data_IF_127491332157
#
_entry.id   IF_127491332157
#
_cell.length_a   1.000
_cell.length_b   1.000
_cell.length_c   1.000
_cell.angle_alpha   90.00
_cell.angle_beta   90.00
_cell.angle_gamma   90.00
#
_symmetry.space_group_name_H-M   'P 1'
#
loop_
_entity.id
_entity.type
_entity.pdbx_description
1 polymer ?
#
# COMPACT_ATOMS: atom_id res chain seq x y z
N UNK A 1 13.21 0.45 9.88
CA UNK A 1 12.55 0.28 8.16
C UNK A 1 12.21 1.94 7.78
N UNK A 2 12.29 2.39 6.70
CA UNK A 2 11.60 3.61 6.45
C UNK A 2 10.22 3.37 5.99
N UNK A 3 9.39 4.88 5.58
CA UNK A 3 8.33 5.07 5.66
C UNK A 3 8.18 4.24 3.89
N UNK A 4 9.23 5.04 3.64
CA UNK A 4 9.35 4.60 1.20
C UNK A 4 9.24 3.02 1.30
N UNK A 5 10.08 2.44 2.37
CA UNK A 5 10.44 0.68 2.11
C UNK A 5 8.99 0.31 2.32
N UNK A 6 8.22 0.73 3.80
CA UNK A 6 6.84 -0.48 3.48
C UNK A 6 5.39 0.39 2.69
N UNK A 7 5.91 1.70 2.19
CA UNK A 7 4.98 1.86 1.05
C UNK A 7 5.18 0.99 0.01
N UNK A 8 6.60 0.69 -0.60
CA UNK A 8 7.04 -0.08 -1.86
C UNK A 8 6.46 -1.44 -1.05
N UNK A 9 6.59 -2.04 -0.31
CA UNK A 9 6.22 -3.14 0.18
C UNK A 9 4.45 -3.57 0.10
N UNK A 10 3.54 -2.61 0.95
CA UNK A 10 2.58 -2.76 1.06
C UNK A 10 1.99 -2.67 -0.77
N UNK A 11 2.37 -2.35 -1.86
CA UNK A 11 2.17 -2.54 -3.22
C UNK A 11 1.87 -4.59 -3.15
N UNK A 12 2.86 -4.90 -2.73
CA UNK A 12 2.18 -6.81 -2.19
C UNK A 12 1.51 -7.01 -1.50
N UNK A 13 1.05 -6.41 -0.68
CA UNK A 13 0.30 -6.53 0.66
C UNK A 13 -1.10 -7.27 0.38
N UNK A 14 -1.20 -7.62 -0.82
CA UNK A 14 -2.33 -8.83 -0.70
C UNK A 14 -2.18 -9.85 -0.75
N UNK A 15 -1.04 -10.17 -1.37
CA UNK A 15 -0.24 -11.00 -1.84
C UNK A 15 0.42 -11.83 -0.41
N UNK A 16 1.01 -10.89 -0.02
CA UNK A 16 1.73 -10.94 1.96
C UNK A 16 0.85 -11.66 2.48
N UNK A 17 -0.50 -10.99 2.65
CA UNK A 17 -1.60 -11.04 3.77
C UNK A 17 -2.38 -12.60 3.21
N UNK A 18 -2.33 -13.15 2.18
CA UNK A 18 -2.82 -14.72 1.87
C UNK A 18 -2.02 -15.35 2.13
N UNK A 19 -0.61 -15.09 2.29
CA UNK A 19 0.47 -16.26 2.95
C UNK A 19 0.80 -16.13 4.45
N UNK A 20 0.10 -15.29 4.50
CA UNK A 20 0.07 -14.84 6.13
C UNK A 20 1.51 -14.30 6.52
N UNK A 21 2.48 -13.57 5.77
CA UNK A 21 3.60 -12.72 5.66
C UNK A 21 3.40 -11.65 6.27
N UNK A 22 4.83 -11.96 6.94
CA UNK A 22 4.80 -10.13 7.48
C UNK A 22 5.21 -9.08 6.65
N UNK A 23 3.78 -7.96 6.36
CA UNK A 23 3.80 -7.49 5.62
C UNK A 23 4.83 -6.21 5.29
N UNK A 24 5.94 -5.82 6.49
CA UNK A 24 7.07 -4.83 6.60
C UNK A 24 8.44 -5.65 6.38
N UNK A 25 8.41 -6.64 5.80
CA UNK A 25 9.92 -7.77 5.75
C UNK A 25 10.03 -7.80 4.59
N UNK A 26 11.45 -7.49 4.09
CA UNK A 26 11.72 -7.79 2.59
C UNK A 26 11.00 -8.95 2.13
N UNK A 27 10.65 -9.37 1.29
CA UNK A 27 10.23 -10.58 1.00
C UNK A 27 9.09 -11.69 1.83
N UNK A 28 8.64 -10.95 2.70
CA UNK A 28 7.83 -11.82 3.24
C UNK A 28 7.91 -12.06 5.10
N UNK A 29 9.44 -11.98 5.09
CA UNK A 29 9.87 -13.03 6.24
C UNK A 29 11.51 -12.63 6.59
N UNK A 30 11.94 -13.00 7.68
CA UNK A 30 13.28 -12.78 7.86
C UNK A 30 14.11 -14.04 7.39
N UNK A 31 15.26 -13.44 6.41
CA UNK A 31 16.44 -13.89 5.77
C UNK A 31 17.52 -15.20 7.05
N UNK A 32 17.03 -14.63 8.41
CA UNK A 32 17.90 -15.84 9.13
C UNK A 32 17.30 -17.27 9.39
N UNK A 33 16.15 -17.51 8.55
CA UNK A 33 15.19 -18.49 8.94
C UNK A 33 14.77 -19.53 7.80
N UNK A 34 15.48 -20.42 7.98
CA UNK A 34 15.39 -21.66 6.74
C UNK A 34 13.67 -21.68 6.34
N UNK A 35 12.67 -21.81 6.79
CA UNK A 35 11.59 -22.20 6.66
C UNK A 35 11.16 -21.09 5.44
N UNK A 36 11.63 -19.46 6.06
CA UNK A 36 11.36 -18.45 4.92
C UNK A 36 12.13 -18.79 3.79
N UNK A 37 13.36 -18.79 3.58
CA UNK A 37 14.50 -19.37 2.61
C UNK A 37 14.42 -20.24 2.10
N UNK A 38 13.56 -21.30 2.31
CA UNK A 38 13.52 -22.43 1.80
C UNK A 38 12.42 -22.22 1.00
N UNK A 39 11.06 -21.93 1.52
CA UNK A 39 9.40 -21.50 0.74
C UNK A 39 10.11 -20.38 -0.25
N UNK A 40 11.31 -19.40 -0.59
CA UNK A 40 11.35 -18.45 -1.46
C UNK A 40 11.88 -19.46 -2.22
N UNK A 41 12.87 -19.91 -1.98
CA UNK A 41 13.55 -21.39 -3.60
C UNK A 41 12.65 -21.64 -3.85
N UNK A 42 11.81 -22.59 -3.19
CA UNK A 42 10.52 -23.52 -3.61
C UNK A 42 9.46 -22.72 -4.31
N UNK A 43 8.91 -21.04 -4.25
CA UNK A 43 7.98 -20.86 -5.34
C UNK A 43 8.66 -20.03 -6.37
N UNK A 44 10.07 -19.33 -6.44
CA UNK A 44 11.02 -19.33 -7.35
C UNK A 44 11.34 -20.19 -8.36
N UNK A 45 11.60 -21.27 -7.69
CA UNK A 45 11.82 -22.55 -8.78
C UNK A 45 10.48 -22.95 -9.60
N UNK A 46 9.45 -23.11 -8.78
CA UNK A 46 8.25 -23.93 -9.19
C UNK A 46 7.14 -22.59 -10.15
N UNK A 47 7.44 -21.23 -9.39
CA UNK A 47 6.61 -20.44 -10.30
C UNK A 47 7.20 -19.52 -11.22
N UNK A 48 8.40 -19.71 -11.17
CA UNK A 48 8.98 -18.58 -12.09
C UNK A 48 10.34 -19.29 -12.65
N UNK A 49 10.65 -20.71 -12.51
CA UNK A 49 11.93 -21.26 -13.07
C UNK A 49 13.26 -20.47 -12.44
N UNK A 50 12.82 -19.85 -11.99
CA UNK A 50 14.27 -19.10 -10.66
C UNK A 50 15.24 -19.90 -9.75
N UNK A 51 16.06 -20.48 -10.55
CA UNK A 51 17.01 -20.91 -9.36
C UNK A 51 18.25 -20.49 -9.15
N UNK A 52 18.94 -19.80 -9.61
CA UNK A 52 19.82 -18.85 -9.01
C UNK A 52 19.71 -17.17 -9.56
N UNK A 53 21.04 -16.44 -8.97
CA UNK A 53 20.47 -14.79 -9.28
C UNK A 53 20.70 -14.90 -10.59
N UNK A 54 21.10 -15.56 -11.76
CA UNK A 54 20.99 -14.65 -13.25
C UNK A 54 19.51 -15.21 -14.03
N UNK A 55 19.01 -16.01 -13.15
CA UNK A 55 17.77 -16.56 -13.75
C UNK A 55 16.58 -15.43 -13.08
N UNK A 56 16.76 -15.20 -11.80
CA UNK A 56 15.85 -14.34 -11.01
C UNK A 56 16.11 -12.80 -11.74
N UNK A 57 17.33 -12.26 -12.11
CA UNK A 57 17.50 -11.00 -13.04
C UNK A 57 16.62 -11.28 -13.98
N UNK A 58 17.08 -11.85 -15.12
CA UNK A 58 16.14 -12.43 -16.13
C UNK A 58 14.46 -12.53 -15.99
N UNK A 59 14.04 -12.56 -14.95
CA UNK A 59 12.85 -12.57 -14.59
C UNK A 59 12.55 -11.47 -13.77
N UNK A 60 12.94 -10.71 -13.57
CA UNK A 60 12.53 -9.47 -13.15
C UNK A 60 12.60 -8.43 -14.38
N UNK A 61 13.80 -8.44 -15.27
CA UNK A 61 13.77 -8.40 -16.75
C UNK A 61 12.40 -8.07 -17.11
N UNK A 62 12.03 -9.41 -17.50
CA UNK A 62 11.12 -10.04 -18.19
C UNK A 62 9.66 -9.28 -17.64
N UNK A 63 9.52 -9.29 -16.21
CA UNK A 63 8.27 -8.43 -15.77
C UNK A 63 8.28 -7.00 -15.88
N UNK A 64 9.73 -6.38 -16.09
CA UNK A 64 9.81 -4.90 -16.40
C UNK A 64 9.29 -4.59 -17.56
N UNK A 65 10.02 -5.14 -18.80
CA UNK A 65 10.19 -5.26 -20.34
C UNK A 65 8.69 -5.71 -20.50
N UNK A 66 8.50 -6.71 -20.59
CA UNK A 66 7.01 -7.63 -21.01
C UNK A 66 6.29 -7.82 -20.62
N UNK A 67 6.07 -8.35 -19.30
CA UNK A 67 5.61 -8.97 -17.66
C UNK A 67 4.00 -9.90 -18.61
N UNK A 68 3.15 -9.69 -17.88
CA UNK A 68 2.25 -10.36 -18.33
C UNK A 68 1.24 -9.33 -19.30
N UNK A 69 1.29 -7.96 -19.02
CA UNK A 69 0.76 -6.84 -19.96
C UNK A 69 1.15 -7.47 -21.41
N UNK A 70 2.54 -7.63 -21.93
CA UNK A 70 2.11 -8.19 -23.37
C UNK A 70 1.32 -8.59 -23.83
N UNK A 71 0.88 -9.91 -22.51
CA UNK A 71 0.19 -11.23 -23.21
C UNK A 71 -1.23 -10.08 -23.12
N UNK A 72 -1.66 -9.49 -22.07
CA UNK A 72 -2.87 -8.88 -22.28
C UNK A 72 -3.46 -7.55 -23.13
N UNK A 73 -2.10 -7.10 -23.80
CA UNK A 73 -2.24 -5.93 -25.11
C UNK A 73 -2.15 -6.95 -26.13
N UNK A 74 -1.65 -8.19 -26.32
CA UNK A 74 -2.19 -8.67 -27.43
C UNK A 74 -3.35 -9.36 -27.34
N UNK A 75 -4.18 -9.81 -26.28
CA UNK A 75 -5.43 -10.44 -26.47
C UNK A 75 -6.46 -9.29 -26.36
N UNK A 76 -5.73 -7.76 -26.03
CA UNK A 76 -6.82 -6.75 -26.33
C UNK A 76 -6.31 -5.95 -27.73
N UNK A 77 -5.70 -6.29 -28.47
CA UNK A 77 -5.85 -5.92 -29.62
C UNK A 77 -6.60 -6.97 -30.47
N UNK A 78 -6.84 -8.41 -30.57
CA UNK A 78 -7.17 -9.30 -30.95
C UNK A 78 -8.80 -9.32 -31.11
N UNK A 79 -9.22 -9.10 -29.56
CA UNK A 79 -10.41 -8.95 -29.06
C UNK A 79 -11.29 -7.91 -30.03
N UNK A 80 -10.29 -6.63 -29.58
CA UNK A 80 -10.57 -5.46 -30.49
C UNK A 80 -11.38 -5.84 -31.83
N UNK A 81 -10.32 -6.08 -32.40
CA UNK A 81 -10.56 -6.61 -33.76
C UNK A 81 -11.96 -6.95 -34.04
N UNK A 82 -11.75 -8.58 -33.36
CA UNK A 82 -12.75 -9.37 -33.32
C UNK A 82 -13.66 -8.77 -33.23
N UNK A 83 -14.62 -8.17 -32.24
CA UNK A 83 -15.48 -7.10 -31.71
C UNK A 83 -15.60 -5.61 -33.09
N UNK A 84 -15.16 -5.24 -33.62
CA UNK A 84 -15.55 -4.48 -35.04
C UNK A 84 -15.82 -5.54 -36.06
N UNK A 85 -15.35 -6.59 -36.04
CA UNK A 85 -15.45 -7.35 -37.18
C UNK A 85 -16.42 -7.67 -36.80
N UNK A 86 -17.27 -8.50 -36.18
CA UNK A 86 -18.24 -9.49 -35.54
C UNK A 86 -19.15 -8.56 -34.29
N UNK A 87 -19.26 -7.70 -34.38
CA UNK A 87 -20.14 -6.62 -32.98
C UNK A 87 -19.66 -7.36 -31.52
N UNK A 88 -20.27 -6.82 -30.80
CA UNK A 88 -20.27 -6.52 -29.21
C UNK A 88 -20.83 -8.18 -28.69
N UNK A 89 -21.47 -8.59 -29.34
CA UNK A 89 -22.41 -10.01 -29.17
C UNK A 89 -22.02 -11.55 -29.50
N UNK A 90 -20.38 -11.36 -29.98
CA UNK A 90 -19.41 -11.98 -30.20
C UNK A 90 -19.59 -13.83 -29.25
N UNK A 91 -20.26 -14.59 -29.48
CA UNK A 91 -20.34 -15.82 -28.78
C UNK A 91 -18.46 -16.50 -28.80
N UNK A 92 -17.39 -15.78 -27.80
CA UNK A 92 -15.93 -16.22 -28.41
C UNK A 92 -16.20 -17.68 -27.56
N UNK A 93 -16.86 -18.08 -26.69
CA UNK A 93 -16.82 -19.95 -26.16
C UNK A 93 -17.08 -20.95 -27.36
N UNK A 94 -18.11 -19.93 -28.16
CA UNK A 94 -17.75 -21.05 -29.75
C UNK A 94 -16.62 -21.00 -30.51
N UNK A 95 -16.61 -19.79 -31.24
CA UNK A 95 -15.22 -19.47 -32.14
C UNK A 95 -13.80 -19.39 -31.96
N UNK A 96 -13.73 -18.97 -30.52
CA UNK A 96 -12.25 -18.59 -29.63
C UNK A 96 -12.27 -19.61 -28.12
N UNK A 97 -12.67 -20.88 -28.02
CA UNK A 97 -12.67 -21.41 -26.47
C UNK A 97 -11.49 -21.05 -26.12
N UNK A 98 -10.31 -21.53 -26.61
CA UNK A 98 -8.87 -21.48 -25.39
C UNK A 98 -9.01 -20.31 -24.98
N UNK A 99 -9.04 -18.66 -25.93
CA UNK A 99 -8.83 -17.35 -25.58
C UNK A 99 -10.29 -16.79 -25.06
N UNK A 100 -11.51 -17.60 -24.92
CA UNK A 100 -12.98 -16.81 -24.41
C UNK A 100 -12.52 -15.93 -23.23
N UNK A 101 -12.25 -16.47 -22.15
CA UNK A 101 -11.95 -16.11 -20.88
C UNK A 101 -11.24 -15.06 -20.70
N UNK A 102 -9.87 -15.08 -21.50
CA UNK A 102 -9.46 -13.20 -21.58
C UNK A 102 -10.13 -12.31 -22.98
N UNK A 103 -10.43 -13.11 -23.41
CA UNK A 103 -11.54 -11.78 -24.48
C UNK A 103 -12.78 -11.03 -23.65
N UNK A 104 -13.15 -12.41 -22.96
CA UNK A 104 -14.68 -11.82 -22.20
C UNK A 104 -13.88 -10.63 -20.70
N UNK A 105 -12.61 -11.35 -20.24
CA UNK A 105 -12.04 -10.15 -19.62
C UNK A 105 -11.58 -8.68 -19.95
N UNK A 106 -10.84 -8.95 -20.85
CA UNK A 106 -11.15 -7.86 -22.06
C UNK A 106 -12.16 -6.84 -22.31
N UNK A 107 -12.88 -7.33 -22.92
CA UNK A 107 -14.51 -6.96 -23.15
C UNK A 107 -15.25 -6.26 -22.05
N UNK A 108 -14.96 -6.86 -20.84
CA UNK A 108 -15.29 -6.22 -19.48
C UNK A 108 -14.79 -5.12 -19.03
N UNK A 109 -13.45 -4.62 -18.85
CA UNK A 109 -12.10 -4.66 -17.89
C UNK A 109 -11.59 -3.28 -19.03
N UNK A 110 -10.79 -3.44 -20.03
CA UNK A 110 -10.49 -2.75 -20.67
C UNK A 110 -10.34 -0.95 -20.69
N UNK A 111 -11.78 -0.89 -20.51
CA UNK A 111 -11.82 0.49 -20.03
C UNK A 111 -11.24 1.09 -19.13
N UNK A 112 -11.61 0.18 -17.84
CA UNK A 112 -11.26 0.72 -16.35
C UNK A 112 -9.43 0.68 -16.80
N UNK A 113 -9.12 -0.09 -17.15
CA UNK A 113 -7.97 -0.61 -17.34
C UNK A 113 -6.95 0.16 -17.74
N UNK A 114 -7.34 0.54 -19.06
CA UNK A 114 -7.10 2.15 -20.14
C UNK A 114 -5.59 1.84 -20.17
N UNK A 115 -4.71 2.89 -20.42
CA UNK A 115 -3.32 2.21 -20.72
C UNK A 115 -2.28 2.11 -20.33
N UNK A 116 -3.08 1.57 -18.86
CA UNK A 116 -1.91 1.12 -18.01
C UNK A 116 -1.52 -0.05 -17.92
N UNK A 117 -2.44 -0.92 -18.75
CA UNK A 117 -2.59 -2.50 -18.85
C UNK A 117 -2.52 -3.12 -17.84
N UNK A 118 -1.43 -4.32 -17.56
CA UNK A 118 -1.36 -4.76 -16.05
C UNK A 118 -0.73 -4.48 -15.43
N UNK A 119 0.15 -3.71 -15.04
CA UNK A 119 0.91 -2.47 -14.59
C UNK A 119 1.16 -3.01 -13.02
N UNK A 120 -0.08 -2.40 -12.82
CA UNK A 120 -0.39 -3.11 -10.77
C UNK A 120 0.11 -4.64 -10.72
N UNK A 121 -0.11 -5.37 -11.57
CA UNK A 121 0.32 -7.09 -11.18
C UNK A 121 1.85 -7.30 -11.51
N UNK A 122 2.17 -6.45 -12.63
CA UNK A 122 3.73 -7.03 -12.97
C UNK A 122 4.38 -6.08 -12.16
N UNK A 123 4.42 -4.72 -11.52
CA UNK A 123 5.16 -4.47 -10.78
C UNK A 123 5.24 -4.92 -9.14
N UNK A 124 4.06 -5.08 -8.69
CA UNK A 124 3.67 -6.04 -7.92
C UNK A 124 4.50 -7.06 -7.37
N UNK A 125 3.90 -8.00 -8.69
CA UNK A 125 5.10 -9.39 -8.54
C UNK A 125 6.82 -9.08 -9.08
N UNK A 126 7.01 -7.81 -9.33
CA UNK A 126 8.79 -7.46 -9.30
C UNK A 126 8.72 -7.73 -7.81
N UNK A 127 8.25 -6.63 -6.97
CA UNK A 127 8.32 -6.10 -5.33
C UNK A 127 8.32 -7.89 -4.55
N UNK A 128 7.38 -8.64 -5.20
CA UNK A 128 7.65 -9.97 -4.93
C UNK A 128 8.62 -10.83 -4.75
N UNK A 129 9.01 -11.05 -6.05
CA UNK A 129 10.04 -11.45 -6.77
C UNK A 129 11.68 -11.45 -6.11
N UNK A 130 11.98 -10.07 -6.35
CA UNK A 130 13.07 -9.27 -5.56
C UNK A 130 12.94 -9.65 -4.47
N UNK A 131 11.73 -9.40 -3.79
CA UNK A 131 12.07 -9.93 -1.72
C UNK A 131 12.23 -11.00 -1.69
N UNK A 132 11.82 -12.25 -2.40
CA UNK A 132 11.92 -13.14 -2.10
C UNK A 132 13.33 -13.74 -2.94
N UNK A 133 14.02 -13.46 -3.83
CA UNK A 133 15.41 -13.45 -3.96
C UNK A 133 15.86 -13.09 -3.57
N UNK A 134 16.01 -11.78 -2.06
CA UNK A 134 16.85 -11.31 -1.36
C UNK A 134 16.39 -12.76 -0.13
N UNK A 135 15.82 -13.46 -0.10
CA UNK A 135 15.32 -14.20 0.97
C UNK A 135 16.35 -15.38 0.63
N UNK A 136 16.02 -15.72 -0.44
CA UNK A 136 16.48 -17.39 -0.81
C UNK A 136 17.97 -17.22 -1.08
N UNK A 137 18.87 -16.06 -0.77
CA UNK A 137 20.28 -15.53 -1.41
C UNK A 137 20.58 -15.21 -2.72
N UNK A 138 20.02 -14.90 -3.58
CA UNK A 138 19.98 -14.98 -5.00
C UNK A 138 20.59 -13.46 -5.16
N UNK A 139 20.17 -12.71 -4.28
CA UNK A 139 20.22 -11.42 -4.94
C UNK A 139 21.09 -10.35 -3.03
N UNK A 140 21.50 -9.63 -2.90
CA UNK A 140 21.60 -8.88 -2.06
C UNK A 140 20.35 -7.71 -1.95
N UNK A 141 20.07 -7.42 -0.42
CA UNK A 141 19.03 -6.36 -0.24
C UNK A 141 19.25 -5.05 -0.92
N UNK A 142 20.10 -4.15 -1.22
CA UNK A 142 20.45 -3.04 -1.56
C UNK A 142 20.25 -3.44 -3.46
N UNK A 143 20.36 -4.62 -3.60
CA UNK A 143 19.77 -5.31 -5.27
C UNK A 143 18.43 -5.37 -5.49
N UNK A 144 18.15 -5.89 -4.33
CA UNK A 144 16.62 -5.99 -4.49
C UNK A 144 15.96 -4.29 -4.47
N UNK A 145 16.38 -3.67 -3.50
CA UNK A 145 15.16 -2.48 -3.04
C UNK A 145 15.59 -1.46 -4.67
N UNK A 146 16.80 -1.79 -5.04
CA UNK A 146 17.24 -1.11 -7.08
C UNK A 146 16.04 -1.58 -7.64
N UNK A 147 15.48 -2.70 -7.59
CA UNK A 147 14.42 -3.42 -8.40
C UNK A 147 12.92 -2.96 -8.43
N UNK A 148 12.60 -2.91 -6.77
CA UNK A 148 11.61 -2.27 -6.04
C UNK A 148 11.35 -0.95 -6.25
N UNK A 149 12.04 0.07 -6.13
CA UNK A 149 12.27 1.58 -6.33
C UNK A 149 11.26 1.97 -7.63
N UNK A 150 11.99 1.80 -8.78
CA UNK A 150 11.19 1.59 -10.04
C UNK A 150 9.65 1.13 -9.91
N UNK A 151 9.81 0.39 -9.70
CA UNK A 151 8.41 -0.49 -9.39
C UNK A 151 7.14 0.15 -8.81
N UNK A 152 7.72 0.72 -7.23
CA UNK A 152 7.13 1.45 -6.81
C UNK A 152 6.51 2.52 -6.87
N UNK A 153 7.55 3.50 -7.08
CA UNK A 153 7.62 4.68 -7.80
C UNK A 153 6.69 5.28 -9.30
N UNK A 154 6.36 3.82 -9.97
CA UNK A 154 5.70 4.05 -11.61
C UNK A 154 4.59 3.49 -11.07
N UNK A 155 4.27 2.72 -10.22
CA UNK A 155 2.77 2.10 -9.19
C UNK A 155 1.95 3.67 -8.43
N UNK A 156 2.73 4.45 -8.00
CA UNK A 156 2.56 5.75 -7.46
C UNK A 156 1.95 6.84 -8.12
N UNK A 157 2.64 6.97 -9.44
CA UNK A 157 2.13 7.90 -10.66
C UNK A 157 1.00 6.85 -11.60
N UNK A 158 1.08 6.05 -11.24
CA UNK A 158 -0.01 5.92 -12.56
C UNK A 158 -1.76 4.81 -11.97
N UNK A 159 -1.38 5.28 -10.91
CA UNK A 159 -2.79 5.59 -9.78
C UNK A 159 -3.08 6.37 -9.14
N UNK A 160 -4.36 6.31 -8.49
CA UNK A 160 -4.20 7.82 -7.41
C UNK A 160 -4.63 7.41 -5.90
N UNK A 161 -4.89 6.12 -5.42
CA UNK A 161 -5.41 5.74 -4.35
C UNK A 161 -4.61 3.86 -3.77
N UNK A 162 -4.71 3.30 -2.92
CA UNK A 162 -4.70 2.15 -2.39
C UNK A 162 -5.69 1.17 -3.17
N UNK A 163 -6.84 1.44 -2.95
CA UNK A 163 -8.27 0.79 -3.59
C UNK A 163 -8.02 0.52 -4.49
N UNK A 164 -7.80 1.54 -5.61
CA UNK A 164 -7.26 2.02 -7.25
C UNK A 164 -6.08 0.90 -7.82
N UNK A 165 -5.21 0.85 -6.74
CA UNK A 165 -4.28 0.24 -6.97
C UNK A 165 -4.31 -1.66 -6.56
N UNK A 166 -4.99 -1.84 -5.86
CA UNK A 166 -5.52 -3.02 -5.34
C UNK A 166 -6.52 -3.20 -6.21
N UNK A 167 -7.77 -2.88 -7.01
CA UNK A 167 -8.32 -3.51 -7.74
C UNK A 167 -7.69 -4.11 -9.09
N UNK A 168 -6.74 -3.12 -9.32
CA UNK A 168 -6.04 -3.20 -10.89
C UNK A 168 -4.86 -4.62 -10.76
N UNK A 169 -4.50 -4.80 -9.13
CA UNK A 169 -3.59 -5.99 -9.14
C UNK A 169 -4.57 -7.33 -9.29
N UNK A 170 -6.26 -7.08 -8.88
CA UNK A 170 -6.98 -8.41 -9.05
C UNK A 170 -7.08 -8.42 -10.14
N UNK A 171 -7.33 -7.23 -10.82
CA UNK A 171 -7.88 -7.29 -12.78
C UNK A 171 -6.47 -7.83 -13.56
N UNK A 172 -4.96 -8.35 -12.57
CA UNK A 172 -3.90 -8.80 -13.38
C UNK A 172 -4.56 -9.80 -13.24
N UNK A 173 -4.56 -10.46 -11.99
CA UNK A 173 -4.66 -11.36 -11.20
C UNK A 173 -5.86 -12.49 -11.93
N UNK A 174 -6.96 -11.68 -12.35
CA UNK A 174 -8.07 -12.69 -13.10
C UNK A 174 -7.76 -12.96 -14.27
N UNK A 175 -6.86 -11.58 -15.29
CA UNK A 175 -6.40 -12.16 -16.74
C UNK A 175 -5.40 -13.41 -16.81
N UNK A 176 -4.71 -13.10 -15.24
CA UNK A 176 -3.53 -14.36 -15.93
C UNK A 176 -4.12 -15.44 -15.38
N UNK A 177 -5.64 -15.98 -14.79
CA UNK A 177 -5.63 -17.33 -14.65
C UNK A 177 -6.22 -16.90 -13.11
N UNK A 178 -5.50 -16.59 -12.28
CA UNK A 178 -5.77 -17.02 -10.78
C UNK A 178 -6.95 -16.69 -10.05
N UNK A 179 -7.80 -17.04 -8.86
CA UNK A 179 -8.95 -17.52 -8.22
C UNK A 179 -9.28 -15.86 -7.39
N UNK A 180 -9.97 -14.56 -7.76
CA UNK A 180 -9.73 -13.42 -7.07
C UNK A 180 -10.42 -13.21 -5.84
N UNK A 181 -11.15 -14.25 -5.51
CA UNK A 181 -11.87 -14.59 -3.88
C UNK A 181 -10.94 -13.93 -2.93
N UNK A 182 -9.55 -14.74 -2.86
CA UNK A 182 -9.30 -14.34 -1.66
C UNK A 182 -8.27 -13.47 -1.46
N UNK A 183 -7.85 -12.56 -2.72
CA UNK A 183 -7.24 -11.41 -3.36
C UNK A 183 -8.50 -10.58 -2.73
N UNK A 184 -9.55 -10.30 -3.13
CA UNK A 184 -10.88 -9.40 -2.66
C UNK A 184 -10.79 -9.70 -1.44
N UNK A 185 -11.19 -10.81 -0.57
CA UNK A 185 -11.04 -10.14 1.46
C UNK A 185 -9.84 -9.86 1.43
N UNK A 186 -8.52 -10.54 1.13
CA UNK A 186 -7.56 -10.11 1.90
C UNK A 186 -7.33 -8.18 1.53
N UNK A 187 -8.19 -7.37 0.05
CA UNK A 187 -8.19 -6.27 -0.42
C UNK A 187 -9.24 -5.37 0.73
N UNK A 188 -10.13 -6.19 1.36
CA UNK A 188 -11.14 -5.52 1.92
C UNK A 188 -10.65 -5.48 3.38
N UNK A 189 -9.84 -6.63 3.90
CA UNK A 189 -9.10 -6.50 5.03
C UNK A 189 -8.35 -4.84 5.47
N UNK A 190 -7.61 -5.31 4.29
CA UNK A 190 -6.17 -4.30 4.43
C UNK A 190 -6.67 -3.31 3.79
N UNK A 191 -8.20 -2.35 3.40
CA UNK A 191 -8.81 -1.42 3.68
C UNK A 191 -9.63 -1.32 4.51
N UNK A 192 -9.68 -1.36 5.73
CA UNK A 192 -10.72 -1.41 6.36
C UNK A 192 -9.88 -1.89 7.69
N UNK A 193 -8.80 -2.49 8.29
CA UNK A 193 -8.05 -2.84 9.45
C UNK A 193 -6.99 -1.65 9.93
N UNK A 194 -7.26 -0.56 10.63
CA UNK A 194 -6.67 0.60 11.30
C UNK A 194 -5.19 0.39 11.58
N UNK A 195 -5.06 -1.07 11.73
CA UNK A 195 -3.24 -1.12 11.89
C UNK A 195 -2.66 -1.17 10.06
N UNK A 196 -3.64 -1.68 9.01
CA UNK A 196 -3.19 -2.09 7.68
C UNK A 196 -2.28 -0.89 7.27
N UNK A 197 -1.26 -1.31 6.17
CA UNK A 197 -0.43 -0.33 5.57
C UNK A 197 -0.97 0.84 4.55
N UNK A 198 -2.47 -0.29 4.29
CA UNK A 198 -3.59 0.35 3.19
C UNK A 198 -3.77 1.94 3.94
N UNK A 199 -4.19 1.65 5.28
CA UNK A 199 -4.73 2.82 5.86
C UNK A 199 -4.15 3.40 6.67
N UNK A 200 -2.63 2.74 7.34
CA UNK A 200 -1.57 3.94 7.82
C UNK A 200 -0.67 4.23 7.07
N UNK A 201 -0.26 3.90 5.95
CA UNK A 201 0.68 4.33 5.35
C UNK A 201 -0.23 5.52 3.73
N UNK A 202 0.61 6.93 4.13
CA UNK A 202 -0.27 7.69 3.24
C UNK A 202 0.42 7.59 0.97
N UNK A 203 -0.68 7.27 0.52
CA UNK A 203 -0.43 7.10 -0.74
C UNK A 203 0.57 7.92 -1.77
N UNK A 204 0.41 9.49 -1.45
CA UNK A 204 2.10 10.20 -1.27
C UNK A 204 2.81 10.39 -0.79
N UNK A 205 3.78 9.18 0.17
CA UNK A 205 4.64 9.00 1.17
C UNK A 205 5.58 8.80 -0.24
N UNK A 206 6.40 9.83 0.10
CA UNK A 206 7.94 10.26 -1.00
C UNK A 206 8.23 8.56 -0.78
N UNK A 207 8.63 8.24 -2.12
CA UNK A 207 9.44 7.22 -2.38
C UNK A 207 11.24 7.20 -2.68
N UNK A 208 11.77 7.15 -1.97
CA UNK A 208 13.39 7.58 -1.81
C UNK A 208 14.28 6.38 -0.78
N UNK A 209 14.86 5.89 -0.89
CA UNK A 209 15.51 5.10 0.13
C UNK A 209 17.34 5.67 0.07
N UNK A 210 17.45 6.09 1.19
CA UNK A 210 19.28 6.65 1.10
C UNK A 210 20.48 5.58 0.68
N UNK A 211 20.96 5.74 -0.17
CA UNK A 211 22.05 4.71 -0.79
C UNK A 211 21.38 3.52 -1.89
N UNK A 212 20.49 3.71 -2.01
CA UNK A 212 19.63 2.83 -3.22
C UNK A 212 20.11 3.88 -4.39
N UNK A 213 20.13 3.34 -5.32
CA UNK A 213 20.04 3.71 -6.89
C UNK A 213 19.00 3.13 -7.83
N UNK A 214 18.27 3.32 -8.19
CA UNK A 214 17.01 2.68 -9.04
C UNK A 214 17.61 2.19 -9.91
N UNK A 215 17.21 0.96 -10.33
CA UNK A 215 17.42 0.37 -11.82
C UNK A 215 16.51 0.06 -12.51
N UNK A 216 15.98 0.95 -13.79
CA UNK A 216 15.10 1.17 -14.46
C UNK A 216 14.92 0.07 -15.77
N UNK A 217 14.02 -0.68 -16.12
CA UNK A 217 13.66 -1.09 -17.48
C UNK A 217 13.64 0.01 -18.98
N UNK A 218 13.89 -0.78 -19.92
CA UNK A 218 13.38 0.13 -21.18
C UNK A 218 11.71 0.76 -20.70
N UNK A 219 11.44 -0.28 -21.04
CA UNK A 219 9.82 0.01 -21.27
C UNK A 219 9.24 0.77 -19.79
N UNK A 220 9.65 0.56 -18.35
CA UNK A 220 9.27 1.46 -17.48
C UNK A 220 9.86 2.29 -17.31
N UNK A 221 10.75 2.93 -18.09
CA UNK A 221 11.44 4.44 -18.49
C UNK A 221 10.87 4.92 -18.76
N UNK A 222 9.94 4.55 -19.90
CA UNK A 222 9.24 4.99 -21.03
C UNK A 222 7.61 5.47 -20.59
N UNK A 223 7.19 4.62 -19.84
CA UNK A 223 5.63 4.60 -18.52
C UNK A 223 5.97 5.70 -18.34
N UNK A 224 7.17 5.74 -17.27
CA UNK A 224 7.25 6.90 -16.19
C UNK A 224 7.12 7.99 -16.75
N UNK A 225 7.56 8.49 -18.18
CA UNK A 225 7.46 9.55 -18.90
C UNK A 225 5.74 9.79 -19.33
N UNK A 226 5.45 9.08 -19.41
CA UNK A 226 3.83 8.64 -19.97
C UNK A 226 3.18 9.09 -18.55
N UNK A 227 3.40 8.62 -17.91
CA UNK A 227 2.14 9.03 -16.32
C UNK A 227 3.37 10.78 -15.76
N UNK A 228 2.20 11.54 -15.44
CA UNK A 228 2.19 12.42 -14.86
C UNK A 228 2.48 12.79 -13.35
N UNK A 229 2.70 13.62 -13.11
CA UNK A 229 3.08 13.67 -11.67
C UNK A 229 1.71 13.03 -10.49
N UNK A 230 1.88 12.17 -9.39
CA UNK A 230 0.88 11.60 -8.86
C UNK A 230 0.17 13.02 -8.27
N UNK A 231 -1.15 12.76 -9.46
CA UNK A 231 -2.09 13.53 -8.63
C UNK A 231 -3.04 13.49 -7.35
N UNK A 232 -2.86 14.33 -6.13
CA UNK A 232 -3.44 14.52 -5.70
C UNK A 232 -5.14 14.39 -5.57
N UNK A 233 -5.85 13.14 -4.94
CA UNK A 233 -7.05 13.39 -4.99
C UNK A 233 -7.79 14.41 -4.78
N UNK A 234 -9.14 14.80 -5.35
CA UNK A 234 -9.55 16.29 -5.42
C UNK A 234 -9.99 16.01 -3.92
N UNK A 235 -9.94 16.99 -2.90
CA UNK A 235 -10.48 17.00 -1.69
C UNK A 235 -11.98 17.28 -1.27
N UNK A 236 -13.09 17.09 -0.81
CA UNK A 236 -13.37 17.30 0.98
C UNK A 236 -13.79 16.70 1.37
N UNK A 237 -13.21 16.24 2.65
CA UNK A 237 -13.53 17.20 3.63
C UNK A 237 -13.13 18.40 4.40
N UNK A 238 -14.10 19.72 4.84
CA UNK A 238 -13.25 20.87 5.34
C UNK A 238 -13.86 20.79 7.12
N UNK A 239 -12.73 20.65 7.89
CA UNK A 239 -12.89 21.02 9.29
C UNK A 239 -12.04 22.01 9.19
N UNK A 240 -12.10 23.37 9.00
CA UNK A 240 -11.92 24.63 9.45
C UNK A 240 -11.88 25.03 10.93
N UNK A 241 -10.43 25.26 11.59
CA UNK A 241 -10.55 25.81 13.02
C UNK A 241 -9.68 27.24 12.91
N UNK A 242 -10.08 28.14 14.04
CA UNK A 242 -9.14 29.15 13.97
C UNK A 242 -8.50 29.46 14.75
N UNK A 243 -7.14 29.47 15.00
CA UNK A 243 -6.31 29.90 16.51
C UNK A 243 -6.51 31.46 16.25
N UNK A 244 -6.25 31.73 17.48
CA UNK A 244 -6.55 33.06 18.06
C UNK A 244 -5.56 34.23 16.62
N UNK A 245 -5.09 34.40 15.57
CA UNK A 245 -5.12 35.00 14.43
C UNK A 245 -4.44 34.48 13.43
N UNK A 246 -4.72 32.81 13.01
CA UNK A 246 -4.22 32.47 11.91
C UNK A 246 -5.21 31.05 11.50
N UNK A 247 -5.68 30.76 10.21
CA UNK A 247 -6.41 30.00 10.05
C UNK A 247 -5.98 28.10 9.68
N UNK A 248 -6.32 27.16 10.67
CA UNK A 248 -5.74 25.60 10.27
C UNK A 248 -6.83 25.03 9.66
N UNK A 249 -6.71 24.13 8.77
CA UNK A 249 -8.03 23.34 8.08
C UNK A 249 -7.03 21.62 8.51
N UNK A 250 -7.40 21.00 9.24
CA UNK A 250 -7.27 20.02 9.14
C UNK A 250 -8.21 19.02 7.79
N UNK A 251 -7.41 18.37 7.11
CA UNK A 251 -7.67 17.66 5.64
C UNK A 251 -7.45 16.03 6.30
N UNK A 252 -9.09 15.37 6.30
CA UNK A 252 -8.77 14.32 6.42
C UNK A 252 -9.24 13.29 4.97
N UNK A 253 -8.17 12.57 4.44
CA UNK A 253 -8.44 12.10 2.98
C UNK A 253 -9.09 11.24 3.04
N UNK A 254 -9.13 10.63 1.68
CA UNK A 254 -10.64 9.46 1.87
C UNK A 254 -9.70 8.19 1.74
N UNK A 255 -8.71 8.20 2.28
CA UNK A 255 -7.41 6.64 2.57
C UNK A 255 -7.66 6.98 3.88
N UNK A 256 -8.11 7.60 4.93
CA UNK A 256 -7.89 7.88 6.31
C UNK A 256 -6.69 9.15 7.09
N UNK A 257 -5.95 9.29 6.19
CA UNK A 257 -4.76 10.24 5.98
C UNK A 257 -5.36 11.63 6.35
N UNK A 258 -4.82 11.95 7.75
CA UNK A 258 -4.91 13.63 8.40
C UNK A 258 -3.28 14.64 7.92
N UNK A 259 -4.08 15.66 7.82
CA UNK A 259 -3.11 16.45 7.28
C UNK A 259 -3.30 17.70 8.22
N UNK A 260 -2.57 18.41 8.04
CA UNK A 260 -2.50 19.84 8.61
C UNK A 260 -2.51 20.83 7.52
N UNK A 261 -2.97 21.45 6.80
CA UNK A 261 -2.04 23.32 6.23
C UNK A 261 -2.25 24.46 7.62
N UNK A 262 -0.99 24.70 7.22
CA UNK A 262 -1.10 25.92 8.39
C UNK A 262 -0.09 26.97 7.53
N UNK A 263 -0.69 28.15 7.68
CA UNK A 263 -0.01 29.67 6.70
C UNK A 263 0.18 29.02 5.36
N UNK A 264 -0.49 28.18 4.44
CA UNK A 264 -0.71 27.64 3.54
C UNK A 264 -0.07 26.61 3.27
N UNK A 265 0.96 25.95 4.30
CA UNK A 265 2.07 24.69 3.99
C UNK A 265 1.15 23.37 4.11
N UNK A 266 1.24 22.32 3.47
CA UNK A 266 0.51 20.91 4.02
C UNK A 266 1.61 19.95 5.04
N UNK A 267 0.96 19.72 6.04
CA UNK A 267 2.15 18.68 6.77
C UNK A 267 0.99 17.64 7.16
N UNK A 268 2.06 16.60 7.66
CA UNK A 268 1.18 15.52 8.08
C UNK A 268 1.15 16.21 10.00
N UNK A 269 -0.36 15.52 10.30
CA UNK A 269 -0.71 15.75 11.58
C UNK A 269 0.07 15.06 12.98
N UNK A 270 0.86 14.04 12.20
CA UNK A 270 1.70 13.62 13.22
C UNK A 270 2.78 14.53 13.36
N UNK A 271 3.43 14.83 12.24
CA UNK A 271 4.53 15.22 12.45
C UNK A 271 4.53 16.92 12.39
N UNK A 272 3.13 17.76 12.24
CA UNK A 272 2.48 18.70 12.83
C UNK A 272 2.81 18.40 14.27
N UNK A 273 1.59 17.86 15.02
CA UNK A 273 1.64 17.65 16.59
C UNK A 273 3.34 17.10 17.42
N UNK A 274 4.68 16.80 16.44
CA UNK A 274 5.30 16.74 17.27
C UNK A 274 6.28 18.45 17.25
N UNK A 275 5.69 18.97 16.41
CA UNK A 275 6.48 20.53 16.66
C UNK A 275 5.80 21.53 17.51
N UNK A 276 4.54 21.51 17.50
CA UNK A 276 3.78 22.27 18.52
C UNK A 276 3.61 21.81 20.22
N UNK A 277 3.05 22.89 21.10
CA UNK A 277 2.73 22.51 22.47
C UNK A 277 1.75 21.73 22.38
N UNK A 278 1.35 20.60 23.76
CA UNK A 278 0.17 20.12 23.82
C UNK A 278 -0.69 20.50 23.88
N UNK A 279 -1.07 22.39 24.21
CA UNK A 279 -2.12 22.95 24.43
C UNK A 279 -2.44 23.72 22.59
N UNK A 280 -1.74 23.01 21.73
CA UNK A 280 -1.87 23.79 20.23
C UNK A 280 -2.47 22.41 19.76
N UNK A 281 -2.94 21.12 20.00
CA UNK A 281 -2.98 20.00 19.19
C UNK A 281 -4.29 20.28 18.83
N UNK A 282 -4.50 19.51 17.85
CA UNK A 282 -5.82 19.68 16.90
C UNK A 282 -6.94 18.41 17.58
N UNK A 283 -7.87 18.86 18.62
CA UNK A 283 -8.22 18.27 19.29
C UNK A 283 -9.36 16.98 18.59
N UNK A 284 -8.91 15.68 18.36
CA UNK A 284 -10.30 14.45 18.11
C UNK A 284 -10.42 13.99 19.26
N UNK A 285 -10.22 14.19 20.59
CA UNK A 285 -10.75 13.44 21.78
C UNK A 285 -11.96 13.44 22.68
N UNK A 286 -12.61 14.62 22.07
CA UNK A 286 -14.06 14.93 23.08
C UNK A 286 -13.74 15.45 24.03
N UNK A 287 -14.74 15.84 24.93
CA UNK A 287 -14.47 17.08 25.98
C UNK A 287 -13.92 16.44 27.11
N UNK A 288 -13.02 15.69 27.10
CA UNK A 288 -12.00 15.39 28.70
C UNK A 288 -10.81 16.57 27.98
N UNK A 289 -10.53 16.61 27.02
CA UNK A 289 -9.46 17.56 26.50
C UNK A 289 -9.49 19.25 26.91
N UNK A 290 -10.57 19.99 27.44
CA UNK A 290 -10.57 20.92 28.04
C UNK A 290 -10.03 21.35 28.99
N UNK A 291 -9.16 22.21 29.24
CA UNK A 291 -8.15 22.94 30.38
C UNK A 291 -9.06 23.49 31.23
N UNK A 292 -10.28 23.59 30.74
CA UNK A 292 -10.94 24.80 31.93
C UNK A 292 -11.57 23.59 32.89
N UNK A 293 -11.43 23.01 33.21
CA UNK A 293 -12.43 21.60 33.95
C UNK A 293 -11.84 21.80 35.28
N UNK A 294 -12.42 21.55 36.35
CA UNK A 294 -11.81 21.67 37.33
C UNK A 294 -11.57 20.32 37.50
N UNK A 295 -10.32 20.03 38.53
CA UNK A 295 -9.90 18.88 39.39
C UNK A 295 -10.75 18.20 39.64
N UNK A 296 -11.67 18.59 40.41
CA UNK A 296 -12.71 17.44 41.21
C UNK A 296 -13.76 16.83 39.97
N UNK A 297 -14.06 17.78 38.87
CA UNK A 297 -15.12 17.13 37.28
C UNK A 297 -13.86 16.12 36.59
N UNK A 298 -12.73 16.43 36.58
CA UNK A 298 -11.65 15.57 35.03
C UNK A 298 -11.67 14.30 36.19
N UNK A 299 -10.98 14.45 37.57
CA UNK A 299 -11.19 13.31 38.34
C UNK A 299 -12.26 12.07 38.71
N UNK A 300 -13.82 12.49 38.32
CA UNK A 300 -14.82 11.82 38.52
C UNK A 300 -15.07 11.20 37.12
N UNK A 301 -15.00 12.12 36.10
CA UNK A 301 -14.71 11.47 35.01
C UNK A 301 -13.64 10.37 34.87
N UNK A 302 -12.79 10.31 34.88
CA UNK A 302 -11.43 9.00 35.08
C UNK A 302 -12.12 8.27 35.76
N UNK A 303 -12.70 8.24 37.15
CA UNK A 303 -13.43 7.37 37.49
C UNK A 303 -14.23 6.69 37.02
N UNK A 304 -14.87 7.13 36.03
CA UNK A 304 -15.71 6.04 35.41
C UNK A 304 -15.00 5.34 34.23
N UNK A 305 -14.36 5.69 33.96
CA UNK A 305 -12.98 4.91 32.99
C UNK A 305 -12.26 3.90 33.77
N UNK A 306 -11.83 3.88 34.27
CA UNK A 306 -11.58 3.14 35.74
C UNK A 306 -12.19 2.19 36.30
N UNK A 307 -11.95 0.69 36.06
CA UNK A 307 -12.93 -0.08 37.29
C UNK A 307 -11.86 -0.12 37.77
N UNK A 308 -10.87 0.01 38.65
CA UNK A 308 -9.87 -0.21 39.88
C UNK A 308 -9.61 1.03 40.33
N UNK A 309 -9.94 1.60 41.66
CA UNK A 309 -9.18 2.57 42.20
C UNK A 309 -7.75 2.07 42.82
N UNK A 310 -7.51 0.97 43.08
CA UNK A 310 -6.00 1.10 43.52
C UNK A 310 -5.22 1.42 42.54
N UNK A 311 -5.34 1.17 41.39
CA UNK A 311 -4.42 0.97 40.14
C UNK A 311 -4.21 2.25 40.25
N UNK A 312 -5.20 3.65 40.32
CA UNK A 312 -5.49 4.20 39.79
C UNK A 312 -4.51 5.20 40.47
N UNK A 313 -4.34 5.13 42.20
CA UNK A 313 -4.05 6.03 42.82
C UNK A 313 -2.23 5.75 42.95
N UNK A 314 -1.95 4.60 42.51
CA UNK A 314 -0.50 4.00 42.14
C UNK A 314 -0.08 4.67 41.02
N UNK A 315 -0.81 5.16 40.23
CA UNK A 315 -0.26 5.68 39.14
C UNK A 315 -0.32 7.46 38.90
N UNK A 316 -1.26 7.93 39.48
CA UNK A 316 -1.20 9.51 39.84
C UNK A 316 0.22 9.86 40.71
N UNK A 317 0.53 8.98 41.46
CA UNK A 317 2.03 9.25 42.14
C UNK A 317 2.98 9.12 41.45
N UNK A 318 3.44 8.53 39.96
CA UNK A 318 4.37 8.23 38.82
C UNK A 318 4.02 8.95 38.29
N UNK A 319 5.44 9.55 37.27
CA UNK A 319 5.68 10.62 36.30
C UNK A 319 4.31 10.34 35.33
N UNK A 320 4.04 11.60 34.50
CA UNK A 320 2.94 11.24 33.85
C UNK A 320 3.03 10.24 32.53
N UNK A 321 4.25 9.97 31.83
CA UNK A 321 4.71 9.87 31.04
C UNK A 321 4.93 8.65 31.08
N UNK A 322 5.32 8.45 32.13
CA UNK A 322 4.82 6.31 32.47
C UNK A 322 3.61 5.72 32.47
N UNK A 323 2.76 6.50 32.87
CA UNK A 323 1.05 6.37 32.93
C UNK A 323 0.85 6.37 31.64
N UNK A 324 0.76 7.14 30.61
CA UNK A 324 0.38 6.83 29.53
C UNK A 324 1.14 5.84 28.85
N UNK A 325 2.69 5.65 29.09
CA UNK A 325 3.00 4.22 27.73
C UNK A 325 2.70 3.13 28.79
N UNK A 326 2.25 2.86 30.11
CA UNK A 326 1.20 1.94 30.46
C UNK A 326 0.34 1.51 30.32
N UNK A 327 -0.36 2.43 29.69
CA UNK A 327 -1.93 2.72 29.16
C UNK A 327 -2.03 2.21 27.36
N UNK A 328 -0.77 2.77 26.96
CA UNK A 328 -0.59 2.24 25.67
C UNK A 328 -0.20 1.02 25.80
N UNK A 329 0.95 0.26 26.76
CA UNK A 329 0.85 -1.47 26.71
C UNK A 329 -0.18 -1.95 26.95
N UNK A 330 -1.31 -1.48 27.33
CA UNK A 330 -2.53 -2.23 27.65
C UNK A 330 -3.47 -2.04 26.71
N UNK A 331 -3.54 -1.69 25.73
CA UNK A 331 -4.27 -1.62 24.25
C UNK A 331 -4.68 -0.18 24.64
N UNK A 332 -4.62 0.67 25.31
CA UNK A 332 -5.58 1.73 25.09
C UNK A 332 -5.15 2.77 24.58
N UNK A 333 -5.83 3.54 23.47
CA UNK A 333 -5.18 4.88 22.81
C UNK A 333 -5.42 6.40 23.02
#
# INVERSE_FOLDING_TARGET
MLLAQRWALSTAAILTRINQDAPYLLGGGPRNRDDYVKSAQDVLASSWGAQDAEKLRSTIEWLREQGHSASYEKAQGECNQLLAQYGPSLAFEQYYPAEASKYRFVQQYQHAIGQRSLLAWDAGRVVSVAGWGYLAGYIEEQEAWSYILPAATLLQRAYTSWQELSDHYIWGLMFWGGDPEPSQRAQAQLLQDSESPYVCIPWLTPISIPGVTPVWGQRWAGMYGLFGEPVFPHPQPQVSRHRDHAEIQLLKDYDGAQFVIDEGERRWKEQYEQCIGRDEWADDWGPLSRSTWDFNTQHELLKQFFADEEAFRQLEQENPNQVEQELQRRGYR
#
